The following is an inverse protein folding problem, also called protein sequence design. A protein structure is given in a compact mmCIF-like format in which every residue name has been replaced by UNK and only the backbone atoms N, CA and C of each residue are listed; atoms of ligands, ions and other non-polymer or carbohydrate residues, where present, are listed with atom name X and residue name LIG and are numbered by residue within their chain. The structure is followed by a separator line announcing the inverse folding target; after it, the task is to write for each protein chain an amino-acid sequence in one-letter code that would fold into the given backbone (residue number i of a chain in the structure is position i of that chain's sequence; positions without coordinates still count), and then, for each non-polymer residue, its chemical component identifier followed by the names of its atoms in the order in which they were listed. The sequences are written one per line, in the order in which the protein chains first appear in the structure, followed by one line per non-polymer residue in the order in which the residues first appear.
data_IF_090455736922
#
_entry.id   IF_090455736922
#
_cell.length_a   1.000
_cell.length_b   1.000
_cell.length_c   1.000
_cell.angle_alpha   90.00
_cell.angle_beta   90.00
_cell.angle_gamma   90.00
#
_symmetry.space_group_name_H-M   'P 1'
#
loop_
_entity.id
_entity.type
_entity.pdbx_description
1 polymer ?
#
# COMPACT_ATOMS: atom_id res chain seq x y z
N UNK A 1 9.49 -50.76 -9.74
CA UNK A 1 9.70 -50.03 -10.70
C UNK A 1 8.56 -49.18 -10.72
N UNK A 2 8.47 -47.66 -11.46
CA UNK A 2 7.84 -46.42 -11.81
C UNK A 2 6.96 -46.59 -10.99
N UNK A 3 7.01 -45.50 -9.98
CA UNK A 3 7.14 -44.04 -9.88
C UNK A 3 6.21 -43.68 -10.46
N UNK A 4 4.75 -42.91 -9.69
CA UNK A 4 4.18 -41.64 -9.93
C UNK A 4 3.21 -41.21 -8.41
N UNK A 5 3.90 -40.88 -7.23
CA UNK A 5 3.56 -40.00 -6.47
C UNK A 5 2.58 -38.59 -6.80
N UNK A 6 2.12 -38.40 -5.60
CA UNK A 6 1.80 -36.42 -5.66
C UNK A 6 0.25 -36.41 -6.24
N UNK A 7 -1.06 -36.21 -5.59
CA UNK A 7 -1.85 -35.41 -5.71
C UNK A 7 -2.72 -35.30 -3.74
N UNK A 8 -1.17 -34.16 -3.99
CA UNK A 8 -1.79 -33.54 -2.22
C UNK A 8 -2.01 -32.20 -3.03
N UNK A 9 -3.57 -31.85 -2.56
CA UNK A 9 -4.02 -30.14 -1.75
C UNK A 9 -3.60 -29.14 -2.85
N UNK A 10 -4.68 -29.28 -2.90
CA UNK A 10 -5.56 -27.45 -3.28
C UNK A 10 -6.76 -27.73 -2.43
N UNK A 11 -7.34 -27.29 -1.16
CA UNK A 11 -8.38 -26.76 -0.39
C UNK A 11 -8.06 -25.87 0.34
N UNK A 12 -9.06 -24.74 0.37
CA UNK A 12 -9.03 -23.54 1.40
C UNK A 12 -8.23 -21.99 0.79
N UNK A 13 -9.00 -20.71 0.66
CA UNK A 13 -9.32 -20.18 1.27
C UNK A 13 -10.82 -19.85 0.53
N UNK A 14 -11.96 -19.92 1.44
CA UNK A 14 -13.33 -18.89 1.62
C UNK A 14 -13.14 -17.93 1.96
N UNK A 15 -14.30 -17.02 1.27
CA UNK A 15 -14.94 -15.87 2.47
C UNK A 15 -14.31 -14.12 3.02
N UNK A 16 -13.89 -13.73 2.66
CA UNK A 16 -14.72 -12.45 3.51
C UNK A 16 -15.00 -11.26 2.99
N UNK A 17 -16.31 -11.10 2.56
CA UNK A 17 -16.82 -9.99 2.15
C UNK A 17 -18.37 -10.26 2.72
N UNK A 18 -18.13 -10.43 4.53
CA UNK A 18 -19.61 -10.27 5.47
C UNK A 18 -19.06 -10.18 6.75
N UNK A 19 -18.81 -9.02 7.19
CA UNK A 19 -17.91 -8.54 8.70
C UNK A 19 -16.48 -8.66 8.79
N UNK A 20 -15.88 -7.82 8.27
CA UNK A 20 -14.93 -7.19 8.76
C UNK A 20 -14.37 -5.44 8.14
N UNK A 21 -15.67 -4.36 9.09
CA UNK A 21 -15.00 -3.40 9.36
C UNK A 21 -13.95 -3.08 10.38
N UNK A 22 -12.90 -3.71 10.61
CA UNK A 22 -11.90 -4.21 11.57
C UNK A 22 -10.74 -4.80 10.85
N UNK A 23 -9.72 -3.88 10.69
CA UNK A 23 -8.47 -3.81 10.81
C UNK A 23 -8.09 -3.60 8.77
N UNK A 24 -8.23 -2.76 7.84
CA UNK A 24 -7.40 -1.29 7.77
C UNK A 24 -6.64 -1.05 8.62
N UNK A 25 -5.75 -1.26 9.36
CA UNK A 25 -4.70 -1.13 10.48
C UNK A 25 -4.08 0.16 9.32
N UNK A 26 -4.21 1.74 9.18
CA UNK A 26 -3.90 1.97 8.31
C UNK A 26 -2.14 2.37 8.76
N UNK A 27 -1.32 2.04 7.97
CA UNK A 27 0.57 2.34 8.75
C UNK A 27 0.54 3.99 9.14
N UNK A 28 0.76 3.71 10.51
CA UNK A 28 0.81 5.35 11.17
C UNK A 28 1.82 6.21 10.64
N UNK A 29 2.65 5.62 9.92
CA UNK A 29 3.27 6.81 8.89
C UNK A 29 3.67 6.00 7.39
N UNK A 30 3.59 5.91 6.35
CA UNK A 30 3.70 5.52 5.36
C UNK A 30 4.79 5.39 4.66
N UNK A 31 5.74 6.26 5.39
CA UNK A 31 7.04 6.83 4.54
C UNK A 31 8.17 6.03 5.63
N UNK A 32 7.61 4.83 6.44
CA UNK A 32 8.62 4.28 7.77
C UNK A 32 8.67 3.01 6.58
N UNK A 33 9.77 2.79 6.00
CA UNK A 33 9.47 0.98 5.55
C UNK A 33 9.88 0.04 6.50
N UNK A 34 9.13 -0.84 6.89
CA UNK A 34 8.51 -2.26 7.40
C UNK A 34 9.85 -3.59 6.74
N UNK A 35 9.77 -4.74 7.44
CA UNK A 35 10.01 -5.48 6.90
C UNK A 35 9.66 -6.81 7.50
N UNK A 36 9.36 -7.33 6.62
CA UNK A 36 8.91 -8.68 7.01
C UNK A 36 6.99 -8.87 5.92
N UNK A 37 6.79 -9.95 5.80
CA UNK A 37 5.22 -10.51 4.96
C UNK A 37 4.24 -11.23 5.48
N UNK A 38 3.25 -10.93 5.09
CA UNK A 38 2.34 -12.68 5.09
C UNK A 38 2.01 -12.57 6.66
N UNK A 39 1.42 -13.67 7.28
CA UNK A 39 0.87 -13.70 8.81
C UNK A 39 1.30 -13.28 9.62
N UNK A 40 3.48 -13.30 9.74
CA UNK A 40 4.27 -12.41 10.17
C UNK A 40 4.11 -11.28 10.90
N UNK A 41 4.02 -10.52 9.33
CA UNK A 41 3.71 -9.21 9.12
C UNK A 41 2.21 -8.57 9.60
N UNK A 42 1.35 -9.24 9.63
CA UNK A 42 0.22 -9.09 10.39
C UNK A 42 -0.22 -9.05 11.74
N UNK A 43 1.01 -9.84 12.46
CA UNK A 43 1.00 -10.11 13.91
C UNK A 43 1.62 -9.10 14.55
N UNK A 44 3.18 -8.19 13.66
CA UNK A 44 3.80 -7.35 14.00
C UNK A 44 2.74 -6.13 13.92
N UNK A 45 2.11 -5.78 13.13
CA UNK A 45 1.47 -4.68 12.76
C UNK A 45 -0.08 -4.49 13.87
N UNK A 46 -0.45 -5.95 14.53
CA UNK A 46 -1.20 -5.52 15.53
C UNK A 46 -0.35 -5.51 16.48
N UNK A 47 0.86 -5.30 16.90
CA UNK A 47 1.58 -5.15 17.56
C UNK A 47 1.90 -3.56 17.82
N UNK A 48 1.92 -3.05 16.78
CA UNK A 48 1.92 -1.79 16.74
C UNK A 48 1.11 -1.13 17.18
N UNK A 49 0.80 1.02 17.99
CA UNK A 49 0.28 1.52 18.38
C UNK A 49 -0.73 1.03 19.89
N UNK A 50 0.10 0.06 20.28
CA UNK A 50 -0.57 -0.91 21.82
C UNK A 50 1.00 -0.34 22.31
N UNK A 51 0.41 -0.64 23.80
CA UNK A 51 1.82 -0.19 25.38
C UNK A 51 2.64 -1.53 24.64
N UNK A 52 3.94 -1.16 24.92
CA UNK A 52 4.88 -2.17 24.78
C UNK A 52 4.72 -3.01 25.72
N UNK A 53 5.35 -4.56 25.65
CA UNK A 53 4.64 -5.10 26.44
C UNK A 53 6.30 -5.17 27.42
N UNK A 54 6.26 -4.75 28.59
CA UNK A 54 6.87 -4.12 29.59
C UNK A 54 7.66 -5.83 30.50
N UNK A 55 6.91 -6.70 30.67
CA UNK A 55 7.25 -8.00 30.76
C UNK A 55 8.35 -8.37 29.63
N UNK A 56 8.43 -8.69 28.43
CA UNK A 56 9.59 -8.54 27.45
C UNK A 56 10.93 -8.13 27.95
N UNK A 57 10.98 -6.62 28.78
CA UNK A 57 12.57 -6.49 29.56
C UNK A 57 12.93 -7.84 30.66
N UNK A 58 11.59 -8.17 31.09
CA UNK A 58 12.33 -9.74 31.74
C UNK A 58 13.00 -10.47 31.21
N UNK A 59 12.61 -10.92 30.31
CA UNK A 59 13.00 -12.34 29.17
C UNK A 59 14.64 -11.69 29.31
N UNK A 60 15.15 -10.23 29.55
CA UNK A 60 16.64 -10.06 29.23
C UNK A 60 17.63 -10.07 30.41
N UNK A 61 18.66 -10.44 30.65
CA UNK A 61 20.26 -10.69 31.74
C UNK A 61 20.47 -9.83 31.22
N UNK A 62 21.75 -9.98 32.34
CA UNK A 62 23.03 -9.20 32.20
C UNK A 62 23.51 -7.63 32.03
N UNK A 63 22.51 -7.12 31.88
CA UNK A 63 22.73 -5.94 31.04
C UNK A 63 24.13 -5.05 31.51
N UNK A 64 24.59 -4.40 30.71
CA UNK A 64 25.95 -3.46 30.45
C UNK A 64 25.33 -2.04 30.14
N UNK A 65 25.88 -0.83 30.61
CA UNK A 65 26.19 0.78 30.35
C UNK A 65 24.21 0.60 30.92
N UNK A 66 23.80 0.68 31.43
CA UNK A 66 22.52 0.59 31.84
C UNK A 66 21.70 -0.27 32.61
N UNK A 67 19.87 -0.12 32.24
CA UNK A 67 19.05 -1.06 32.65
C UNK A 67 18.24 -1.01 31.84
N UNK A 68 17.07 -2.15 31.76
CA UNK A 68 15.70 -1.74 31.06
C UNK A 68 15.32 -0.14 30.90
N UNK A 69 15.07 0.48 30.22
CA UNK A 69 14.30 1.63 30.28
C UNK A 69 12.46 1.75 30.25
N UNK A 70 12.52 2.72 31.01
CA UNK A 70 11.27 3.07 30.60
C UNK A 70 11.23 4.56 29.63
N UNK A 71 9.60 4.49 28.99
CA UNK A 71 10.02 5.45 27.93
C UNK A 71 9.39 6.28 28.52
N UNK A 72 9.78 6.89 29.33
CA UNK A 72 9.48 8.25 30.68
C UNK A 72 9.54 9.33 29.48
N UNK A 73 8.35 9.81 28.22
CA UNK A 73 8.38 10.95 26.89
C UNK A 73 9.71 10.91 26.38
N UNK A 74 10.40 9.67 26.55
CA UNK A 74 11.86 9.51 25.64
C UNK A 74 11.03 8.52 24.50
N UNK A 75 12.17 8.55 23.26
CA UNK A 75 11.97 7.27 22.39
C UNK A 75 13.23 6.17 22.59
N UNK A 76 12.60 4.74 22.59
CA UNK A 76 13.31 3.45 22.86
C UNK A 76 13.79 2.95 21.50
N UNK A 77 14.56 3.15 20.81
CA UNK A 77 15.43 2.70 20.12
C UNK A 77 15.33 0.89 20.14
N UNK A 78 15.36 -0.20 19.86
CA UNK A 78 15.52 -1.67 19.84
C UNK A 78 16.35 -2.17 18.91
N UNK A 79 17.63 -2.56 19.09
CA UNK A 79 18.12 -3.16 17.96
C UNK A 79 18.42 -4.99 18.50
N UNK A 80 18.21 -5.66 17.90
CA UNK A 80 18.67 -7.06 17.88
C UNK A 80 19.79 -7.20 17.27
N UNK A 81 20.87 -8.11 18.00
CA UNK A 81 22.01 -8.33 17.41
C UNK A 81 23.05 -9.08 17.36
N UNK A 82 23.77 -10.34 16.25
CA UNK A 82 24.81 -11.08 16.70
C UNK A 82 26.09 -10.92 16.31
N UNK A 83 26.87 -10.74 16.89
CA UNK A 83 28.30 -9.88 16.69
C UNK A 83 29.19 -11.06 15.62
N UNK A 84 28.70 -12.50 15.15
CA UNK A 84 29.39 -13.19 14.10
C UNK A 84 28.73 -12.57 12.90
N UNK A 85 27.29 -12.11 12.68
CA UNK A 85 26.57 -11.92 11.42
C UNK A 85 26.74 -10.12 10.94
N UNK A 86 27.55 -10.38 9.67
CA UNK A 86 27.95 -8.89 9.54
C UNK A 86 26.88 -7.93 9.19
N UNK A 87 25.84 -8.33 8.75
CA UNK A 87 24.71 -7.21 8.61
C UNK A 87 24.23 -6.52 9.84
N UNK A 88 24.26 -7.56 11.19
CA UNK A 88 23.96 -7.13 12.41
C UNK A 88 24.99 -6.17 12.76
N UNK A 89 26.09 -6.30 12.59
CA UNK A 89 27.08 -5.68 12.87
C UNK A 89 27.31 -4.10 12.20
N UNK A 90 26.89 -4.61 11.23
CA UNK A 90 26.36 -2.82 10.66
C UNK A 90 25.31 -2.07 11.30
N UNK A 91 24.51 -2.77 11.58
CA UNK A 91 22.83 -2.21 12.35
C UNK A 91 23.21 -1.99 13.91
N UNK A 92 24.22 -2.76 14.45
CA UNK A 92 24.63 -2.00 16.05
C UNK A 92 25.63 -1.02 15.56
N UNK A 93 26.25 -0.87 14.88
CA UNK A 93 27.20 0.02 14.50
C UNK A 93 26.43 1.71 14.18
N UNK A 94 25.15 1.62 13.29
CA UNK A 94 24.10 2.67 12.90
C UNK A 94 23.45 2.56 14.39
N UNK A 95 23.20 1.69 15.30
CA UNK A 95 22.10 2.06 16.36
C UNK A 95 23.58 2.92 17.49
N UNK A 96 24.90 2.46 17.62
CA UNK A 96 25.42 3.36 18.33
C UNK A 96 25.76 4.51 17.55
N UNK A 97 25.89 4.76 16.51
CA UNK A 97 26.17 6.49 15.69
C UNK A 97 24.66 7.29 16.69
N UNK A 98 23.81 6.42 16.31
CA UNK A 98 22.13 7.34 17.03
C UNK A 98 22.68 7.74 18.28
N UNK A 99 22.57 6.58 19.21
CA UNK A 99 23.32 7.40 20.39
C UNK A 99 23.87 8.03 20.83
N UNK A 100 24.73 7.96 20.54
CA UNK A 100 25.88 9.03 20.46
C UNK A 100 25.80 10.58 19.86
N UNK A 101 24.78 10.52 18.72
CA UNK A 101 24.17 12.50 18.13
C UNK A 101 22.71 12.22 18.54
N UNK A 102 22.32 11.46 19.50
CA UNK A 102 21.00 11.82 19.91
C UNK A 102 20.14 11.50 21.40
N UNK A 103 21.23 10.96 22.03
CA UNK A 103 20.69 10.66 23.15
C UNK A 103 19.95 12.28 23.80
N UNK A 104 20.77 13.07 23.52
CA UNK A 104 20.41 14.43 24.14
C UNK A 104 19.25 15.18 23.68
N UNK A 105 18.83 14.71 22.55
CA UNK A 105 17.07 14.79 22.35
C UNK A 105 16.12 13.98 22.42
N UNK A 106 16.71 13.08 23.64
CA UNK A 106 16.09 12.42 24.08
C UNK A 106 15.31 10.29 23.40
N UNK A 107 16.26 9.92 22.67
CA UNK A 107 17.07 8.58 22.25
C UNK A 107 17.45 7.95 23.35
N UNK A 108 16.50 6.98 23.78
CA UNK A 108 17.47 5.75 24.48
C UNK A 108 17.57 4.60 23.17
N UNK A 109 18.79 4.08 23.13
CA UNK A 109 19.28 2.80 22.30
C UNK A 109 19.46 1.71 23.27
N UNK A 110 18.86 0.59 22.57
CA UNK A 110 18.97 -0.94 23.79
C UNK A 110 19.23 -1.82 22.73
N UNK A 111 20.62 -2.36 22.95
CA UNK A 111 20.74 -3.48 21.85
C UNK A 111 20.77 -4.62 22.57
N UNK A 112 19.86 -5.61 21.72
CA UNK A 112 19.95 -7.05 22.59
C UNK A 112 20.77 -8.00 21.88
N UNK A 113 21.80 -8.54 22.51
CA UNK A 113 22.66 -9.74 21.76
C UNK A 113 21.58 -10.68 21.98
N UNK A 114 22.13 -11.39 20.43
CA UNK A 114 22.29 -12.95 21.07
C UNK A 114 22.11 -14.03 22.12
N UNK A 115 22.12 -14.86 22.15
CA UNK A 115 22.17 -15.82 23.37
C UNK A 115 23.90 -16.42 23.08
N UNK A 116 24.38 -16.45 21.92
CA UNK A 116 25.73 -16.88 21.71
C UNK A 116 26.56 -15.65 21.49
N UNK A 117 27.85 -15.57 21.68
CA UNK A 117 28.97 -14.40 21.25
C UNK A 117 28.92 -13.40 22.99
N UNK A 118 27.82 -13.07 23.47
CA UNK A 118 28.00 -12.39 24.47
C UNK A 118 29.26 -12.65 25.83
N UNK A 119 30.10 -13.07 25.43
CA UNK A 119 31.20 -12.66 26.52
C UNK A 119 32.15 -11.91 25.69
N UNK A 120 32.08 -11.54 24.55
CA UNK A 120 32.99 -10.90 23.89
C UNK A 120 31.92 -9.51 23.65
N UNK A 121 30.92 -9.35 23.12
CA UNK A 121 29.83 -8.18 23.33
C UNK A 121 30.19 -7.45 24.70
N UNK A 122 30.18 -8.38 25.48
CA UNK A 122 29.91 -7.57 26.84
C UNK A 122 31.39 -6.87 27.88
N UNK A 123 32.17 -7.47 26.72
CA UNK A 123 33.58 -6.66 27.81
C UNK A 123 34.08 -5.23 26.45
N UNK A 124 33.15 -4.89 25.50
CA UNK A 124 33.19 -4.04 24.77
C UNK A 124 32.89 -3.06 25.23
N UNK A 125 33.28 -1.45 24.96
CA UNK A 125 32.79 -0.11 25.18
C UNK A 125 31.71 0.30 24.24
N UNK A 126 30.68 0.62 25.09
CA UNK A 126 29.66 0.91 24.23
C UNK A 126 28.94 1.96 24.33
N UNK A 127 28.26 2.82 23.44
CA UNK A 127 27.22 4.09 23.77
C UNK A 127 25.94 3.70 24.08
N UNK A 128 25.78 2.22 23.60
CA UNK A 128 24.16 1.63 24.21
C UNK A 128 23.97 0.98 24.86
N UNK A 129 22.58 0.52 25.43
CA UNK A 129 22.40 -0.21 26.97
C UNK A 129 22.43 -1.44 26.18
N UNK A 130 23.11 -2.29 26.99
CA UNK A 130 23.42 -3.70 25.91
C UNK A 130 23.01 -4.84 27.17
N UNK A 131 21.84 -5.63 25.73
CA UNK A 131 21.16 -6.73 27.13
C UNK A 131 21.43 -8.00 26.47
N UNK A 132 21.36 -9.36 27.55
CA UNK A 132 21.44 -10.40 26.70
C UNK A 132 19.87 -10.98 27.35
N UNK A 133 20.32 -11.40 25.74
CA UNK A 133 18.63 -12.33 25.64
C UNK A 133 19.32 -13.87 25.56
N UNK A 134 19.49 -13.97 27.11
CA UNK A 134 20.26 -16.01 27.02
C UNK A 134 19.62 -16.73 26.83
N UNK A 135 18.03 -16.36 26.17
CA UNK A 135 16.91 -17.19 26.27
C UNK A 135 16.09 -17.63 25.02
N UNK A 136 16.74 -16.65 24.36
CA UNK A 136 15.65 -16.41 22.87
C UNK A 136 14.63 -15.79 23.05
N UNK A 137 14.26 -15.67 24.35
CA UNK A 137 12.73 -15.31 24.68
C UNK A 137 12.33 -13.70 24.52
N UNK A 138 12.72 -12.97 24.41
CA UNK A 138 12.85 -11.67 24.32
C UNK A 138 12.73 -11.92 22.47
N UNK A 139 13.27 -12.43 21.64
CA UNK A 139 13.16 -12.30 20.09
C UNK A 139 12.02 -13.39 19.38
N UNK A 140 11.36 -14.23 20.23
CA UNK A 140 10.09 -15.07 20.52
C UNK A 140 9.11 -13.80 20.66
N UNK A 141 9.53 -13.16 22.08
CA UNK A 141 8.13 -12.19 22.50
C UNK A 141 8.17 -10.84 21.07
N UNK A 142 8.77 -11.06 20.64
CA UNK A 142 9.06 -9.40 20.00
C UNK A 142 8.74 -10.15 17.94
N UNK A 143 8.29 -11.18 18.08
CA UNK A 143 8.87 -12.32 16.54
C UNK A 143 9.82 -11.74 15.80
N UNK A 144 11.25 -11.48 16.54
CA UNK A 144 12.08 -11.23 16.09
C UNK A 144 12.70 -12.46 14.93
N UNK A 145 12.81 -12.40 13.35
CA UNK A 145 13.38 -13.11 12.82
C UNK A 145 14.61 -13.71 12.11
N UNK A 146 15.39 -12.17 12.29
CA UNK A 146 16.88 -12.30 11.82
C UNK A 146 17.45 -11.10 12.78
N UNK A 147 18.50 -10.96 12.60
CA UNK A 147 19.36 -9.77 12.98
C UNK A 147 20.28 -9.33 11.44
N UNK A 148 20.10 -8.08 11.88
CA UNK A 148 19.57 -6.95 12.74
C UNK A 148 17.97 -6.66 12.79
N UNK A 149 17.18 -6.78 14.11
CA UNK A 149 16.01 -5.96 13.62
C UNK A 149 15.80 -5.04 14.54
N UNK A 150 14.69 -4.03 14.10
CA UNK A 150 14.71 -2.42 14.61
C UNK A 150 13.06 -2.54 15.19
N UNK A 151 13.21 -1.99 16.54
CA UNK A 151 11.79 -1.71 16.42
C UNK A 151 12.06 -0.57 17.61
N UNK A 152 10.79 0.35 17.84
CA UNK A 152 10.43 1.65 18.35
C UNK A 152 9.53 1.66 19.45
N UNK A 153 9.99 1.98 20.60
CA UNK A 153 8.96 2.70 21.23
C UNK A 153 9.16 4.52 21.62
N UNK A 154 8.00 4.64 21.35
CA UNK A 154 7.42 6.67 21.23
C UNK A 154 7.36 7.08 22.70
N UNK A 155 7.23 7.86 22.50
CA UNK A 155 7.41 8.83 23.70
C UNK A 155 6.24 8.45 24.82
N UNK A 156 5.38 7.84 24.20
CA UNK A 156 4.14 7.83 25.25
C UNK A 156 4.28 5.81 26.16
N UNK A 157 5.16 5.93 25.31
CA UNK A 157 5.63 4.11 26.01
C UNK A 157 4.67 2.72 24.98
N UNK A 158 4.56 3.18 23.71
CA UNK A 158 3.34 2.67 22.86
C UNK A 158 4.75 2.36 21.95
N UNK A 159 4.92 0.92 21.44
CA UNK A 159 5.21 -0.04 20.38
C UNK A 159 4.49 0.92 18.71
N UNK A 160 5.42 1.70 18.72
CA UNK A 160 5.16 2.67 17.19
C UNK A 160 5.65 2.23 15.95
N UNK A 161 6.85 1.37 15.94
CA UNK A 161 7.48 1.01 14.56
C UNK A 161 7.62 -0.46 15.39
N UNK A 162 7.43 -1.88 14.30
CA UNK A 162 8.00 -2.95 14.98
C UNK A 162 8.33 -3.95 13.59
N UNK A 163 10.03 -4.14 13.95
CA UNK A 163 10.69 -4.20 12.66
C UNK A 163 10.95 -3.31 11.37
N UNK A 164 11.68 -2.23 11.91
CA UNK A 164 11.91 -1.34 10.74
C UNK A 164 13.25 -1.77 9.83
N UNK A 165 12.93 -1.27 8.25
CA UNK A 165 14.09 -1.73 7.67
C UNK A 165 15.40 -0.70 7.45
N UNK A 166 16.44 -1.47 7.97
CA UNK A 166 17.90 -0.66 8.33
C UNK A 166 17.62 0.99 7.29
N UNK A 167 17.78 1.14 6.22
CA UNK A 167 17.69 2.33 5.49
C UNK A 167 16.35 3.44 6.32
N UNK A 168 15.50 2.70 7.05
CA UNK A 168 14.64 3.94 7.47
C UNK A 168 14.63 4.06 9.09
N UNK A 169 15.30 3.58 9.77
CA UNK A 169 15.77 3.77 10.88
C UNK A 169 16.10 5.21 11.31
N UNK A 170 16.98 5.74 10.98
CA UNK A 170 17.41 7.36 11.01
C UNK A 170 16.13 7.97 10.89
N UNK A 171 15.22 7.95 9.62
CA UNK A 171 14.17 8.93 9.63
C UNK A 171 12.85 8.39 10.90
N UNK A 172 12.90 7.55 11.11
CA UNK A 172 11.96 6.91 12.53
C UNK A 172 12.59 7.73 13.67
N UNK A 173 13.47 7.09 13.87
CA UNK A 173 14.41 8.30 15.18
C UNK A 173 13.88 9.90 15.23
N UNK A 174 14.33 10.70 13.64
CA UNK A 174 14.27 11.52 13.64
C UNK A 174 12.47 12.55 13.88
N UNK A 175 11.81 11.07 13.10
CA UNK A 175 10.61 12.04 13.47
C UNK A 175 9.68 11.77 14.66
N UNK A 176 10.00 10.33 15.45
CA UNK A 176 9.91 10.32 17.17
C UNK A 176 10.32 11.04 17.75
N UNK A 177 11.64 11.70 17.26
CA UNK A 177 12.07 12.91 18.47
C UNK A 177 11.17 13.91 18.31
N UNK A 178 10.74 14.33 16.83
CA UNK A 178 9.98 15.59 16.64
C UNK A 178 8.62 15.35 17.24
N UNK A 179 8.23 14.70 17.31
CA UNK A 179 6.64 13.89 17.69
C UNK A 179 6.72 14.44 19.37
N UNK A 180 5.50 14.91 19.93
CA UNK A 180 5.00 15.41 21.35
C UNK A 180 4.73 14.44 21.70
N UNK A 181 4.67 13.95 23.07
CA UNK A 181 4.21 12.92 24.22
C UNK A 181 2.86 12.61 23.94
N UNK A 182 2.01 13.89 24.28
CA UNK A 182 0.51 13.82 24.05
C UNK A 182 0.13 13.73 22.66
N UNK A 183 1.04 13.98 21.48
CA UNK A 183 0.37 14.03 20.18
C UNK A 183 0.78 12.35 19.78
N UNK A 184 1.81 11.55 20.39
CA UNK A 184 2.16 10.14 20.49
C UNK A 184 0.93 9.51 20.68
N UNK A 185 0.54 9.69 21.98
CA UNK A 185 -0.39 9.04 23.04
C UNK A 185 -1.85 9.02 22.36
N UNK A 186 -2.46 9.82 22.05
CA UNK A 186 -3.29 10.48 21.04
C UNK A 186 -3.16 9.69 19.61
N UNK A 187 -2.64 9.29 18.61
CA UNK A 187 -2.24 9.16 17.47
C UNK A 187 -3.25 7.55 17.30
N UNK A 188 -3.31 6.99 17.92
CA UNK A 188 -4.48 5.81 17.56
C UNK A 188 -5.76 5.78 17.83
N UNK A 189 -6.56 7.16 18.45
CA UNK A 189 -7.78 7.50 18.75
C UNK A 189 -7.90 8.56 17.51
N UNK A 190 -6.73 9.15 17.15
CA UNK A 190 -6.50 10.29 15.93
C UNK A 190 -7.19 9.26 14.77
N UNK A 191 -6.39 7.73 14.39
CA UNK A 191 -6.18 7.51 13.06
C UNK A 191 -7.55 6.72 13.26
N UNK A 192 -8.47 6.44 14.43
CA UNK A 192 -9.79 5.69 14.65
C UNK A 192 -10.64 7.12 14.16
N UNK A 193 -10.88 8.37 14.95
CA UNK A 193 -11.48 9.33 14.66
C UNK A 193 -11.26 9.46 13.07
N UNK A 194 -10.41 9.55 12.40
CA UNK A 194 -10.35 9.97 11.09
C UNK A 194 -10.82 8.87 10.13
N UNK A 195 -10.82 7.24 10.75
CA UNK A 195 -11.26 6.59 9.91
C UNK A 195 -12.74 6.48 10.10
N UNK A 196 -13.23 7.05 11.45
CA UNK A 196 -14.57 7.17 11.59
C UNK A 196 -14.89 8.60 10.16
N UNK A 197 -14.75 9.05 10.54
CA UNK A 197 -14.77 10.50 9.86
C UNK A 197 -14.99 10.31 8.49
N UNK A 198 -14.33 9.69 8.03
CA UNK A 198 -14.15 8.97 6.33
C UNK A 198 -15.44 7.92 6.16
N UNK A 199 -15.69 6.89 7.21
CA UNK A 199 -16.85 6.28 6.90
C UNK A 199 -17.73 6.61 7.22
N UNK A 200 -18.45 8.04 8.07
CA UNK A 200 -19.47 8.86 8.08
C UNK A 200 -19.33 9.48 6.85
N UNK A 201 -18.39 10.30 6.10
CA UNK A 201 -18.32 11.33 4.99
C UNK A 201 -19.10 10.15 3.51
N UNK A 202 -18.59 9.03 3.78
CA UNK A 202 -18.76 8.09 2.78
C UNK A 202 -20.17 7.38 3.01
N UNK A 203 -20.82 7.34 4.45
CA UNK A 203 -22.29 6.80 4.26
C UNK A 203 -23.13 8.00 4.10
N UNK A 204 -22.63 9.57 4.68
CA UNK A 204 -23.28 10.59 3.98
C UNK A 204 -22.96 11.00 2.63
N UNK A 205 -21.86 10.62 1.92
CA UNK A 205 -22.01 10.36 0.14
C UNK A 205 -23.08 9.88 -0.52
N UNK A 206 -23.19 8.34 0.32
CA UNK A 206 -24.26 7.38 0.02
C UNK A 206 -25.51 7.90 0.26
N UNK A 207 -25.69 8.08 0.96
CA UNK A 207 -27.02 8.65 1.95
C UNK A 207 -27.56 10.25 1.06
N UNK A 208 -26.38 11.23 0.73
CA UNK A 208 -27.21 12.04 -0.90
C UNK A 208 -27.18 11.12 -1.61
N UNK A 209 -27.02 10.14 -2.16
CA UNK A 209 -26.98 9.00 -3.45
C UNK A 209 -28.98 8.57 -2.84
N UNK A 210 -28.91 8.27 -2.08
CA UNK A 210 -30.09 7.48 -2.07
C UNK A 210 -31.41 8.62 -1.78
N UNK A 211 -31.28 9.64 -1.62
CA UNK A 211 -31.77 10.75 -1.82
C UNK A 211 -32.35 11.40 -3.19
N UNK A 212 -31.52 11.29 -4.17
CA UNK A 212 -31.52 11.78 -5.58
C UNK A 212 -30.56 10.65 -6.31
N UNK A 213 -31.81 10.62 -7.27
CA UNK A 213 -31.47 9.39 -8.55
C UNK A 213 -30.25 10.24 -9.21
N UNK A 214 -28.76 10.18 -8.59
CA UNK A 214 -27.95 10.70 -9.40
C UNK A 214 -27.57 10.23 -11.25
N UNK A 215 -28.38 9.48 -11.60
CA UNK A 215 -28.23 8.67 -13.11
C UNK A 215 -29.29 9.43 -13.68
N UNK A 216 -30.52 10.29 -13.23
CA UNK A 216 -31.03 10.92 -13.62
C UNK A 216 -30.46 12.36 -14.39
N UNK A 217 -29.33 12.62 -13.72
CA UNK A 217 -28.69 14.15 -14.11
C UNK A 217 -27.91 14.28 -15.12
N UNK A 218 -28.67 15.24 -16.07
CA UNK A 218 -27.98 14.88 -17.45
C UNK A 218 -26.35 15.61 -17.15
N UNK A 219 -25.50 15.19 -18.69
CA UNK A 219 -24.53 15.88 -18.74
C UNK A 219 -24.40 17.29 -19.06
N UNK A 220 -23.78 17.87 -17.61
CA UNK A 220 -23.75 18.98 -17.76
C UNK A 220 -22.60 19.84 -18.30
N UNK A 221 -22.52 20.95 -19.17
CA UNK A 221 -21.22 21.88 -19.20
C UNK A 221 -20.46 22.14 -18.11
N UNK A 222 -19.20 21.97 -17.75
CA UNK A 222 -18.44 22.84 -16.91
C UNK A 222 -17.09 23.10 -16.84
N UNK A 223 -16.89 24.54 -16.58
CA UNK A 223 -15.33 24.29 -16.65
C UNK A 223 -14.49 23.84 -16.57
N UNK A 224 -13.35 23.62 -17.52
CA UNK A 224 -12.25 22.83 -17.84
C UNK A 224 -11.25 23.22 -16.23
N UNK A 225 -10.51 22.28 -15.81
CA UNK A 225 -10.24 22.55 -14.75
C UNK A 225 -8.77 23.47 -14.91
N UNK A 226 -8.41 24.78 -14.22
CA UNK A 226 -7.07 25.19 -14.85
C UNK A 226 -5.31 24.59 -14.31
N UNK A 227 -4.17 24.71 -15.65
CA UNK A 227 -3.08 23.81 -15.15
C UNK A 227 -2.48 24.07 -13.80
N UNK A 228 -3.23 25.01 -13.44
CA UNK A 228 -2.89 25.84 -12.16
C UNK A 228 -3.65 24.73 -11.01
N UNK A 229 -4.74 25.00 -11.07
CA UNK A 229 -5.58 23.79 -9.91
C UNK A 229 -4.82 22.22 -10.11
N UNK A 230 -4.41 21.81 -11.46
CA UNK A 230 -4.43 20.26 -11.05
C UNK A 230 -3.27 20.44 -11.09
N UNK A 231 -2.35 21.08 -10.78
CA UNK A 231 -0.85 21.46 -10.35
C UNK A 231 -0.59 21.57 -8.57
N UNK A 232 -1.93 22.34 -8.41
CA UNK A 232 -1.69 22.39 -7.12
C UNK A 232 -2.81 21.28 -6.12
N UNK A 233 -3.67 20.47 -6.98
CA UNK A 233 -4.02 19.16 -5.89
C UNK A 233 -3.18 18.30 -5.41
N UNK A 234 -3.95 17.94 -3.98
CA UNK A 234 -2.98 16.98 -3.55
C UNK A 234 -3.06 15.42 -3.95
N UNK A 235 -2.32 15.31 -5.00
CA UNK A 235 -2.79 13.39 -5.28
C UNK A 235 -1.82 12.79 -4.63
N UNK A 236 -2.06 11.78 -4.90
CA UNK A 236 -1.51 10.69 -3.74
C UNK A 236 -0.33 10.11 -4.21
N UNK A 237 0.62 9.69 -3.39
CA UNK A 237 2.09 9.79 -3.28
C UNK A 237 2.14 8.48 -4.51
N UNK A 238 2.61 8.92 -5.18
CA UNK A 238 2.74 7.49 -6.56
C UNK A 238 4.00 6.33 -6.18
N UNK A 239 3.89 5.39 -6.60
CA UNK A 239 4.61 3.94 -6.41
C UNK A 239 6.49 5.05 -6.08
N UNK A 240 7.40 4.20 -5.64
CA UNK A 240 8.72 4.28 -5.84
C UNK A 240 9.31 3.78 -6.97
N UNK A 241 10.23 4.15 -8.01
CA UNK A 241 10.66 4.13 -8.94
C UNK A 241 11.70 2.60 -8.61
N UNK A 242 11.38 1.52 -9.18
CA UNK A 242 12.49 0.46 -9.04
C UNK A 242 13.48 0.19 -9.15
N UNK A 243 13.90 1.28 -10.44
CA UNK A 243 15.44 1.78 -10.70
C UNK A 243 15.99 2.34 -10.09
N UNK A 244 15.73 3.22 -9.35
CA UNK A 244 16.43 4.12 -8.15
C UNK A 244 17.58 3.32 -7.68
N UNK A 245 18.74 4.01 -7.22
CA UNK A 245 20.06 3.77 -6.69
C UNK A 245 19.84 3.59 -5.30
N UNK A 246 19.93 2.89 -4.98
CA UNK A 246 20.07 2.44 -3.15
C UNK A 246 20.46 3.55 -2.43
N UNK A 247 19.02 4.08 -1.66
CA UNK A 247 19.53 5.71 -1.02
C UNK A 247 18.90 6.61 -1.73
N UNK A 248 18.38 6.46 -2.57
CA UNK A 248 17.61 8.12 -3.48
C UNK A 248 16.22 7.19 -3.36
N UNK A 249 15.53 7.70 -2.52
CA UNK A 249 13.99 6.95 -3.05
C UNK A 249 13.22 8.09 -3.87
N UNK A 250 13.24 7.69 -5.16
CA UNK A 250 12.88 8.90 -6.36
C UNK A 250 11.23 7.55 -6.44
N UNK A 251 10.21 8.89 -6.56
CA UNK A 251 8.81 8.57 -6.70
C UNK A 251 8.69 8.58 -8.24
N UNK A 252 7.84 7.23 -8.99
CA UNK A 252 7.34 7.93 -10.45
C UNK A 252 6.76 9.20 -10.67
N UNK A 253 7.01 9.54 -11.93
CA UNK A 253 6.46 10.74 -12.39
C UNK A 253 4.83 10.24 -12.79
N UNK A 254 4.00 11.25 -12.93
CA UNK A 254 2.37 11.02 -13.81
C UNK A 254 2.71 10.78 -15.15
N UNK A 255 1.92 9.98 -15.50
CA UNK A 255 2.38 9.37 -17.10
C UNK A 255 0.73 9.48 -18.12
N UNK A 256 1.11 10.38 -18.81
CA UNK A 256 -0.23 10.30 -19.59
C UNK A 256 -1.24 8.62 -20.31
N UNK A 257 -2.26 8.87 -20.14
CA UNK A 257 -2.68 7.10 -20.51
C UNK A 257 -3.71 7.86 -21.55
N UNK A 258 -3.89 6.94 -22.81
CA UNK A 258 -4.09 7.21 -24.30
C UNK A 258 -5.24 5.83 -23.31
N UNK A 259 -6.44 6.25 -23.80
CA UNK A 259 -7.73 5.22 -23.88
C UNK A 259 -8.27 4.95 -25.16
N UNK A 260 -8.58 3.83 -25.83
CA UNK A 260 -8.88 3.67 -27.39
C UNK A 260 -10.35 4.38 -27.54
N UNK A 261 -10.59 4.94 -28.65
CA UNK A 261 -12.00 5.10 -28.99
C UNK A 261 -13.10 5.04 -29.33
N UNK A 262 -12.32 3.14 -30.40
CA UNK A 262 -13.46 2.13 -30.37
C UNK A 262 -13.62 1.13 -29.85
N UNK A 263 -14.42 -0.02 -29.71
CA UNK A 263 -14.43 -0.95 -29.41
C UNK A 263 -14.99 -1.53 -27.82
N UNK A 264 -15.57 -0.14 -27.39
CA UNK A 264 -16.21 -0.29 -25.85
C UNK A 264 -17.59 -0.93 -25.73
N UNK A 265 -17.28 -1.88 -24.53
CA UNK A 265 -19.24 -2.10 -24.68
C UNK A 265 -19.46 -1.89 -22.92
N UNK A 266 -20.78 -1.97 -23.10
CA UNK A 266 -21.35 -1.85 -23.85
C UNK A 266 -21.48 -0.72 -24.64
N UNK A 267 -21.10 0.58 -24.62
CA UNK A 267 -20.59 1.70 -25.12
C UNK A 267 -19.60 2.27 -24.53
N UNK A 268 -18.99 3.74 -25.49
CA UNK A 268 -18.26 4.44 -25.26
C UNK A 268 -18.05 5.05 -24.19
N UNK A 269 -18.14 5.39 -22.55
CA UNK A 269 -18.47 6.38 -20.90
C UNK A 269 -18.40 7.76 -21.63
N UNK A 270 -19.28 8.55 -21.29
CA UNK A 270 -18.08 10.04 -20.89
C UNK A 270 -17.24 9.79 -20.01
N UNK A 271 -16.15 10.74 -20.12
CA UNK A 271 -14.64 10.68 -19.38
C UNK A 271 -14.73 11.79 -18.26
N UNK A 272 -15.26 12.98 -19.44
CA UNK A 272 -15.05 14.66 -18.63
C UNK A 272 -15.78 14.34 -17.49
N UNK A 273 -14.70 15.10 -16.97
CA UNK A 273 -14.99 15.36 -15.24
C UNK A 273 -15.08 14.47 -14.53
N UNK A 274 -14.50 12.87 -14.89
CA UNK A 274 -14.52 11.49 -13.62
C UNK A 274 -13.32 11.07 -14.42
N UNK A 275 -12.51 10.58 -12.82
CA UNK A 275 -11.27 9.66 -12.80
C UNK A 275 -11.92 8.24 -13.80
N UNK A 276 -10.61 7.69 -14.07
CA UNK A 276 -10.79 6.23 -14.78
C UNK A 276 -10.24 5.03 -13.55
N UNK A 277 -10.57 4.37 -13.21
CA UNK A 277 -10.10 2.71 -12.89
C UNK A 277 -9.71 1.70 -13.75
N UNK A 278 -8.30 1.66 -14.37
CA UNK A 278 -8.29 0.68 -15.35
C UNK A 278 -7.87 -0.76 -14.69
N UNK A 279 -8.41 -1.67 -15.01
CA UNK A 279 -8.16 -3.10 -14.87
C UNK A 279 -7.24 -3.63 -16.25
N UNK A 280 -6.50 -4.43 -15.98
CA UNK A 280 -5.92 -5.59 -17.44
C UNK A 280 -6.70 -6.74 -16.73
N UNK A 281 -6.94 -7.53 -17.92
CA UNK A 281 -7.89 -9.03 -17.88
C UNK A 281 -7.43 -9.49 -19.18
N UNK A 282 -7.54 -10.95 -19.53
CA UNK A 282 -7.65 -11.69 -20.21
C UNK A 282 -8.44 -13.30 -19.88
N UNK A 283 -9.18 -13.18 -21.09
CA UNK A 283 -10.51 -14.46 -21.31
C UNK A 283 -10.05 -15.77 -20.75
N UNK A 284 -8.92 -16.32 -21.10
CA UNK A 284 -8.25 -17.21 -21.13
C UNK A 284 -7.32 -17.59 -19.43
N UNK A 285 -7.61 -16.33 -18.82
CA UNK A 285 -6.99 -15.99 -18.03
C UNK A 285 -7.94 -16.05 -16.63
N UNK A 286 -8.64 -17.21 -16.28
CA UNK A 286 -9.66 -17.14 -15.17
C UNK A 286 -9.61 -15.71 -13.81
N UNK A 287 -8.19 -16.26 -13.17
CA UNK A 287 -7.43 -15.36 -12.04
C UNK A 287 -7.30 -13.72 -12.69
N UNK A 288 -7.73 -13.69 -13.68
CA UNK A 288 -8.20 -12.04 -14.11
C UNK A 288 -9.58 -11.37 -14.48
N UNK A 289 -10.30 -12.23 -14.12
CA UNK A 289 -11.49 -11.32 -14.46
C UNK A 289 -12.62 -11.90 -13.63
N UNK A 290 -12.48 -13.36 -13.23
CA UNK A 290 -13.34 -13.62 -11.91
C UNK A 290 -13.05 -13.31 -10.77
N UNK A 291 -12.13 -12.91 -10.03
CA UNK A 291 -12.33 -12.05 -8.71
C UNK A 291 -12.49 -10.50 -8.67
N UNK A 292 -12.17 -9.87 -10.18
CA UNK A 292 -12.29 -8.14 -10.06
C UNK A 292 -13.44 -7.82 -10.38
N UNK A 293 -13.84 -8.53 -11.71
CA UNK A 293 -15.40 -7.94 -12.16
C UNK A 293 -16.68 -7.39 -10.94
N UNK A 294 -16.12 -8.29 -9.94
CA UNK A 294 -17.71 -8.05 -9.43
C UNK A 294 -17.28 -7.14 -8.47
N UNK A 295 -16.41 -6.27 -8.25
CA UNK A 295 -15.43 -5.22 -7.57
C UNK A 295 -15.71 -4.27 -8.73
N UNK A 296 -15.58 -4.56 -9.67
CA UNK A 296 -15.42 -3.37 -10.60
C UNK A 296 -16.67 -2.68 -10.58
N UNK A 297 -18.38 -3.83 -10.68
CA UNK A 297 -19.42 -3.60 -10.97
C UNK A 297 -19.81 -2.94 -9.72
N UNK A 298 -19.74 -3.33 -8.74
CA UNK A 298 -19.63 -2.52 -7.10
C UNK A 298 -18.75 -0.87 -7.18
N UNK A 299 -17.89 -1.11 -7.94
CA UNK A 299 -17.09 0.81 -7.03
C UNK A 299 -18.01 1.34 -8.70
N UNK A 300 -18.35 0.29 -9.98
CA UNK A 300 -19.21 1.57 -11.20
C UNK A 300 -20.40 1.83 -10.74
N UNK A 301 -21.46 1.15 -9.69
CA UNK A 301 -22.49 1.44 -9.00
C UNK A 301 -22.36 2.45 -8.41
N UNK A 302 -21.26 1.99 -6.98
CA UNK A 302 -21.12 3.13 -6.16
C UNK A 302 -20.33 4.65 -6.36
N UNK A 303 -19.94 4.55 -7.40
CA UNK A 303 -18.88 6.29 -7.77
C UNK A 303 -19.21 6.53 -9.54
N UNK A 304 -19.94 5.71 -10.07
CA UNK A 304 -20.19 5.69 -11.53
C UNK A 304 -20.60 7.49 -11.82
N UNK A 305 -21.09 8.66 -10.93
CA UNK A 305 -20.75 9.85 -11.27
C UNK A 305 -19.71 10.68 -11.19
N UNK A 306 -18.72 10.03 -10.51
CA UNK A 306 -17.14 9.71 -10.49
C UNK A 306 -16.28 9.37 -11.20
N UNK A 307 -16.34 8.37 -10.97
CA UNK A 307 -15.26 7.29 -11.40
C UNK A 307 -15.81 6.56 -12.79
N UNK A 308 -15.20 6.07 -13.96
CA UNK A 308 -15.27 4.85 -14.95
C UNK A 308 -14.69 4.03 -14.84
N UNK A 309 -14.97 2.84 -14.43
CA UNK A 309 -14.44 1.45 -14.11
C UNK A 309 -14.09 0.75 -15.80
N UNK A 310 -12.87 0.58 -15.48
CA UNK A 310 -12.75 0.07 -17.42
C UNK A 310 -12.42 -1.08 -17.00
N UNK A 311 -12.01 -2.61 -17.99
CA UNK A 311 -11.62 -3.21 -17.97
C UNK A 311 -11.40 -3.68 -18.94
N UNK A 312 -9.53 -3.46 -19.09
CA UNK A 312 -8.98 -3.25 -20.52
C UNK A 312 -8.13 -4.65 -20.53
N UNK A 313 -9.42 -5.50 -21.59
CA UNK A 313 -8.52 -6.52 -22.92
C UNK A 313 -6.99 -5.80 -23.00
N UNK A 314 -5.95 -6.62 -22.70
CA UNK A 314 -4.93 -6.37 -23.63
C UNK A 314 -4.17 -7.81 -24.13
N UNK A 315 -3.85 -8.29 -25.44
CA UNK A 315 -2.66 -9.21 -25.53
C UNK A 315 -1.53 -9.63 -24.93
N UNK A 316 -1.21 -8.79 -24.10
CA UNK A 316 -0.24 -8.79 -23.06
C UNK A 316 1.05 -9.48 -23.93
N UNK A 317 1.98 -9.05 -23.63
CA UNK A 317 3.19 -9.70 -24.69
C UNK A 317 4.08 -10.54 -23.92
N UNK A 318 4.02 -10.44 -22.81
CA UNK A 318 5.20 -10.95 -21.75
C UNK A 318 4.41 -12.23 -20.74
N UNK A 319 5.01 -12.59 -20.06
CA UNK A 319 4.26 -13.75 -19.23
C UNK A 319 3.81 -13.37 -17.91
N UNK A 320 2.42 -14.10 -17.84
CA UNK A 320 1.99 -13.25 -16.64
C UNK A 320 2.24 -14.75 -15.63
N UNK A 321 2.49 -14.76 -14.51
CA UNK A 321 2.27 -15.23 -13.40
C UNK A 321 3.59 -17.02 -14.12
N UNK A 322 4.47 -16.76 -15.07
CA UNK A 322 5.49 -17.51 -15.54
C UNK A 322 4.78 -18.09 -16.65
N UNK A 323 3.61 -18.00 -17.33
CA UNK A 323 2.81 -18.93 -18.50
C UNK A 323 2.91 -17.86 -19.26
N UNK A 324 3.49 -17.95 -20.38
CA UNK A 324 3.14 -17.49 -21.83
C UNK A 324 2.25 -18.07 -22.58
N UNK A 325 1.42 -16.58 -23.40
CA UNK A 325 -0.09 -17.04 -23.79
C UNK A 325 0.76 -17.24 -25.24
N UNK A 326 -0.06 -18.32 -26.03
CA UNK A 326 0.16 -18.56 -27.15
C UNK A 326 -0.05 -17.38 -28.15
N UNK A 327 -0.01 -17.71 -29.33
CA UNK A 327 0.05 -16.76 -30.72
C UNK A 327 -1.32 -16.63 -30.99
N UNK A 328 -2.21 -17.54 -30.74
CA UNK A 328 -3.88 -17.36 -30.64
C UNK A 328 -4.35 -16.43 -29.77
N UNK A 329 -3.55 -16.55 -28.37
CA UNK A 329 -4.11 -16.19 -27.10
C UNK A 329 -4.01 -14.70 -27.23
N UNK A 330 -2.69 -14.24 -28.44
CA UNK A 330 -2.55 -13.06 -28.39
C UNK A 330 -3.22 -12.35 -29.66
N UNK A 331 -3.79 -12.82 -30.40
CA UNK A 331 -4.13 -12.50 -31.46
C UNK A 331 -5.01 -11.22 -31.42
N UNK A 332 -5.24 -10.08 -31.94
CA UNK A 332 -5.93 -9.05 -31.65
C UNK A 332 -7.41 -9.15 -32.29
N UNK A 333 -7.77 -9.92 -33.43
CA UNK A 333 -8.98 -10.38 -34.02
C UNK A 333 -9.63 -11.27 -32.89
N UNK A 334 -9.17 -12.41 -32.50
CA UNK A 334 -9.23 -12.87 -31.53
C UNK A 334 -9.85 -12.75 -30.51
N UNK A 335 -9.08 -11.75 -30.21
CA UNK A 335 -9.13 -11.56 -28.72
C UNK A 335 -10.49 -10.37 -28.62
N UNK A 336 -10.93 -9.59 -29.94
CA UNK A 336 -12.21 -8.72 -30.17
C UNK A 336 -13.39 -9.50 -30.12
N UNK A 337 -13.23 -10.72 -30.74
CA UNK A 337 -14.31 -11.62 -30.85
C UNK A 337 -14.62 -12.05 -29.18
N UNK A 338 -13.27 -12.23 -27.99
CA UNK A 338 -14.07 -13.06 -27.24
C UNK A 338 -14.78 -11.92 -26.02
N UNK A 339 -13.13 -10.86 -26.20
CA UNK A 339 -14.35 -9.20 -25.64
C UNK A 339 -16.53 -9.43 -25.83
N UNK A 340 -16.07 -9.46 -27.10
CA UNK A 340 -17.88 -9.66 -27.42
C UNK A 340 -18.68 -10.47 -26.93
N UNK A 341 -18.00 -11.91 -27.02
CA UNK A 341 -18.85 -13.05 -26.41
C UNK A 341 -18.96 -12.36 -24.56
N UNK A 342 -17.91 -12.69 -24.17
CA UNK A 342 -17.80 -12.08 -22.94
C UNK A 342 -18.54 -11.34 -22.15
N UNK A 343 -18.78 -10.29 -23.08
CA UNK A 343 -20.21 -8.93 -23.25
C UNK A 343 -21.27 -9.07 -23.47
N UNK A 344 -21.28 -10.12 -24.25
CA UNK A 344 -22.67 -10.77 -24.32
C UNK A 344 -23.34 -11.80 -23.40
N UNK A 345 -22.38 -12.79 -22.89
CA UNK A 345 -22.88 -13.43 -21.84
C UNK A 345 -23.22 -13.38 -20.31
N UNK A 346 -23.04 -11.94 -19.95
CA UNK A 346 -23.52 -11.46 -18.22
C UNK A 346 -23.61 -9.70 -18.86
N UNK A 347 -24.28 -9.48 -17.84
CA UNK A 347 -24.88 -7.67 -17.82
C UNK A 347 -23.35 -7.66 -16.68
N UNK A 348 -22.83 -6.54 -17.21
CA UNK A 348 -21.53 -5.52 -16.52
C UNK A 348 -22.44 -3.75 -16.41
N UNK A 349 -22.22 -3.69 -15.29
CA UNK A 349 -22.63 -2.18 -14.46
C UNK A 349 -21.04 -1.63 -15.04
N UNK A 350 -20.16 -1.98 -14.95
CA UNK A 350 -18.71 -1.12 -15.87
C UNK A 350 -18.89 -1.44 -17.48
N UNK A 351 -17.62 -0.73 -17.69
CA UNK A 351 -17.06 -0.74 -19.23
C UNK A 351 -16.41 -1.45 -19.39
N UNK A 352 -16.35 -1.94 -20.50
CA UNK A 352 -14.77 -3.42 -21.37
C UNK A 352 -14.29 -2.44 -22.53
N UNK A 353 -13.24 -2.30 -22.35
CA UNK A 353 -12.65 -2.38 -23.80
C UNK A 353 -11.55 -3.45 -24.25
N UNK A 354 -10.73 -2.91 -25.28
CA UNK A 354 -9.20 -3.77 -25.72
C UNK A 354 -8.75 -2.49 -26.31
N UNK A 355 -7.39 -3.00 -25.57
CA UNK A 355 -5.95 -2.24 -26.07
C UNK A 355 -5.25 -2.76 -26.77
N UNK A 356 -5.65 -3.28 -27.92
CA UNK A 356 -4.90 -4.15 -29.25
C UNK A 356 -3.38 -4.02 -29.26
N UNK A 357 -2.91 -2.56 -29.13
CA UNK A 357 -1.40 -2.36 -28.84
C UNK A 357 -0.92 -2.13 -28.05
N UNK A 358 -1.45 -3.19 -26.80
CA UNK A 358 -0.81 -2.76 -25.41
C UNK A 358 -0.53 -1.10 -24.95
N UNK A 359 -0.76 -0.10 -25.36
CA UNK A 359 -0.46 0.74 -25.09
C UNK A 359 -0.69 1.53 -23.65
N UNK A 360 -1.41 1.23 -23.34
CA UNK A 360 -1.89 1.75 -21.74
C UNK A 360 -0.75 0.81 -21.33
N UNK A 361 -0.61 -0.16 -21.38
CA UNK A 361 0.24 -1.39 -20.20
C UNK A 361 2.01 -0.48 -20.38
N UNK A 362 1.88 -0.28 -21.99
CA UNK A 362 3.39 -0.22 -22.02
C UNK A 362 3.94 1.79 -21.64
N UNK A 363 2.78 2.34 -21.77
CA UNK A 363 3.20 3.90 -21.56
C UNK A 363 3.57 3.70 -20.12
N UNK A 364 3.31 2.67 -18.94
CA UNK A 364 3.77 2.92 -17.84
C UNK A 364 4.89 2.18 -17.22
N UNK A 365 4.87 1.16 -18.11
CA UNK A 365 5.84 0.05 -17.62
C UNK A 365 7.49 0.73 -18.40
N UNK A 366 8.20 0.71 -17.67
CA UNK A 366 9.84 0.45 -18.17
C UNK A 366 10.51 -0.95 -18.37
N UNK A 367 10.08 -1.25 -19.43
CA UNK A 367 10.92 -2.82 -20.16
C UNK A 367 11.13 -4.01 -19.18
N UNK A 368 10.08 -4.02 -18.13
CA UNK A 368 9.97 -5.19 -17.49
C UNK A 368 8.77 -6.43 -17.71
N UNK A 369 9.41 -7.74 -18.15
CA UNK A 369 9.16 -8.59 -18.55
C UNK A 369 7.78 -9.17 -17.79
N UNK A 370 7.48 -8.61 -16.51
CA UNK A 370 6.66 -8.95 -15.91
C UNK A 370 5.38 -8.18 -15.33
N UNK A 371 4.33 -8.84 -15.71
CA UNK A 371 2.85 -7.74 -15.02
C UNK A 371 2.93 -7.96 -13.62
N UNK A 372 2.73 -6.85 -12.82
CA UNK A 372 2.47 -7.16 -11.46
C UNK A 372 1.09 -7.75 -11.46
N UNK A 373 0.31 -8.44 -10.85
CA UNK A 373 -0.80 -9.01 -10.53
C UNK A 373 -1.54 -9.06 -9.55
N UNK A 374 -2.61 -8.82 -9.44
CA UNK A 374 -3.53 -7.79 -10.36
C UNK A 374 -2.83 -6.55 -10.90
N UNK A 375 -2.51 -6.32 -11.89
CA UNK A 375 -2.87 -4.66 -12.81
C UNK A 375 -3.29 -3.92 -12.91
N UNK A 376 -3.74 -2.66 -12.53
CA UNK A 376 -4.76 -1.79 -12.74
C UNK A 376 -3.98 -0.04 -12.18
N UNK A 377 -5.12 0.37 -12.95
CA UNK A 377 -4.33 2.33 -12.80
C UNK A 377 -5.09 3.35 -12.53
N UNK A 378 -5.42 4.30 -12.04
CA UNK A 378 -5.80 5.33 -11.79
C UNK A 378 -5.69 6.48 -11.97
N UNK A 379 -6.40 6.79 -13.14
CA UNK A 379 -6.37 7.93 -14.09
C UNK A 379 -7.11 8.59 -14.05
N UNK A 380 -6.73 10.28 -13.59
CA UNK A 380 -7.52 11.45 -13.31
C UNK A 380 -8.18 11.98 -14.35
N UNK A 381 -8.94 12.84 -13.93
CA UNK A 381 -9.75 13.30 -15.56
C UNK A 381 -8.86 14.24 -16.18
N UNK A 382 -7.31 14.57 -15.97
CA UNK A 382 -6.63 15.27 -17.23
C UNK A 382 -5.87 14.05 -17.93
N UNK A 383 -6.82 12.85 -17.99
CA UNK A 383 -5.57 11.49 -18.39
C UNK A 383 -4.18 11.36 -18.04
N UNK A 384 -3.83 11.62 -17.12
CA UNK A 384 -2.53 11.16 -16.14
C UNK A 384 -2.66 10.12 -15.12
N UNK A 385 -2.12 8.81 -15.44
CA UNK A 385 -1.83 7.95 -14.60
C UNK A 385 -1.18 8.53 -13.37
N UNK A 386 -2.05 8.72 -12.11
CA UNK A 386 -1.57 8.96 -10.63
C UNK A 386 -1.72 7.93 -9.81
N UNK A 387 -1.89 6.91 -10.15
CA UNK A 387 -1.49 5.65 -9.49
C UNK A 387 -1.30 4.41 -10.31
N UNK A 388 -0.41 3.24 -9.83
CA UNK A 388 -0.15 1.46 -10.65
C UNK A 388 0.63 1.06 -10.12
N UNK A 389 0.66 -0.15 -9.90
CA UNK A 389 1.64 -1.65 -9.12
C UNK A 389 2.79 -1.11 -9.97
N UNK A 390 4.00 -1.02 -9.48
CA UNK A 390 5.09 -1.27 -10.66
C UNK A 390 6.27 -2.67 -9.83
N UNK A 391 6.92 -3.56 -10.13
CA UNK A 391 7.92 -4.68 -9.56
C UNK A 391 8.59 -4.73 -9.39
N UNK A 392 9.63 -4.64 -8.41
CA UNK A 392 11.09 -4.89 -7.87
C UNK A 392 11.70 -5.66 -9.13
N UNK A 393 13.14 -4.30 -9.17
CA UNK A 393 14.15 -5.50 -9.80
C UNK A 393 14.28 -6.79 -9.19
N UNK A 394 14.11 -8.37 -10.04
CA UNK A 394 13.79 -9.28 -9.78
C UNK A 394 12.96 -9.93 -9.46
N UNK A 395 11.69 -9.67 -9.83
CA UNK A 395 10.39 -9.69 -10.48
C UNK A 395 9.32 -10.15 -9.24
N UNK A 396 10.00 -10.01 -7.79
CA UNK A 396 9.12 -11.26 -6.89
C UNK A 396 8.21 -9.89 -5.78
N UNK A 397 9.26 -8.42 -5.97
CA UNK A 397 7.85 -7.82 -4.69
C UNK A 397 7.24 -6.85 -5.36
N UNK A 398 5.92 -6.21 -5.56
CA UNK A 398 5.13 -5.09 -5.66
C UNK A 398 5.45 -3.67 -4.83
N UNK A 399 6.03 -2.87 -5.53
CA UNK A 399 6.22 -1.62 -4.90
C UNK A 399 4.87 -1.05 -4.63
N UNK A 400 4.25 -0.74 -3.74
CA UNK A 400 2.90 -0.11 -3.52
C UNK A 400 3.41 1.09 -2.46
N UNK A 401 3.26 2.62 -2.86
CA UNK A 401 3.51 3.40 -2.04
C UNK A 401 2.08 3.84 -1.08
N UNK A 402 1.30 3.38 -1.29
CA UNK A 402 0.04 3.57 -0.95
C UNK A 402 -1.03 2.69 -1.11
N UNK A 403 -1.78 2.14 -0.40
CA UNK A 403 -3.03 0.74 -0.63
C UNK A 403 -3.71 1.77 -1.78
N UNK A 404 -4.14 1.04 -2.76
CA UNK A 404 -5.03 1.47 -4.31
C UNK A 404 -6.38 2.20 -3.86
N UNK A 405 -7.13 1.31 -2.79
CA UNK A 405 -8.44 1.90 -2.75
C UNK A 405 -7.78 3.09 -1.74
N UNK A 406 -7.39 3.42 -0.79
CA UNK A 406 -6.88 4.82 -0.43
C UNK A 406 -6.41 5.92 -1.61
N UNK A 407 -5.49 5.32 -2.47
CA UNK A 407 -5.36 6.30 -3.66
C UNK A 407 -6.22 6.79 -4.64
N UNK A 408 -7.56 5.28 -5.04
CA UNK A 408 -8.08 5.88 -5.29
C UNK A 408 -9.44 7.13 -5.36
N UNK A 409 -9.75 6.90 -4.09
CA UNK A 409 -10.77 7.80 -3.07
C UNK A 409 -10.09 9.24 -2.96
N UNK A 410 -8.10 9.28 -2.72
CA UNK A 410 -7.91 10.43 -2.86
C UNK A 410 -7.99 11.45 -4.17
N UNK A 411 -7.84 10.31 -4.88
CA UNK A 411 -7.79 11.11 -6.95
C UNK A 411 -9.46 11.88 -6.63
N UNK A 412 -10.59 10.67 -6.37
CA UNK A 412 -11.85 11.30 -6.30
C UNK A 412 -12.40 12.66 -5.62
N UNK A 413 -11.14 12.82 -4.49
CA UNK A 413 -11.42 13.54 -3.58
C UNK A 413 -11.23 14.86 -4.01
N UNK A 414 -9.46 14.94 -4.90
CA UNK A 414 -8.81 16.18 -5.28
C UNK A 414 -8.71 16.33 -6.26
N UNK A 415 -9.35 15.88 -7.55
CA UNK A 415 -9.30 15.76 -8.96
C UNK A 415 -9.75 16.95 -9.05
N UNK A 416 -9.91 18.03 -9.85
CA UNK A 416 -10.12 19.19 -10.10
C UNK A 416 -11.04 19.17 -11.13
N UNK A 417 -11.22 18.32 -12.11
CA UNK A 417 -11.79 17.90 -13.35
C UNK A 417 -13.60 17.35 -12.45
N UNK A 418 -13.42 16.45 -11.52
CA UNK A 418 -14.30 16.01 -10.86
C UNK A 418 -14.90 17.02 -9.82
N UNK A 419 -14.52 17.83 -8.90
CA UNK A 419 -14.74 18.73 -8.16
C UNK A 419 -16.11 19.84 -8.94
N UNK A 420 -15.15 20.23 -10.08
CA UNK A 420 -16.05 21.34 -11.55
C UNK A 420 -16.45 20.77 -11.85
N UNK A 421 -17.19 19.58 -12.44
CA UNK A 421 -18.63 18.86 -12.43
C UNK A 421 -19.14 18.98 -11.75
N UNK A 422 -18.93 18.45 -10.22
CA UNK A 422 -19.72 18.40 -9.02
C UNK A 422 -20.51 19.75 -8.82
N UNK A 423 -19.59 20.81 -8.48
CA UNK A 423 -20.04 22.41 -8.22
C UNK A 423 -20.94 22.62 -9.47
N UNK A 424 -21.25 22.28 -10.29
CA UNK A 424 -22.19 22.40 -11.91
C UNK A 424 -23.55 21.82 -11.49
N UNK A 425 -23.20 20.38 -11.11
CA UNK A 425 -24.47 19.38 -11.05
C UNK A 425 -25.05 19.85 -9.44
N UNK A 426 -24.17 19.99 -8.69
CA UNK A 426 -24.86 20.52 -6.88
C UNK A 426 -25.75 21.91 -7.47
N UNK A 427 -25.29 22.71 -8.40
CA UNK A 427 -26.10 23.94 -8.34
C UNK A 427 -27.61 23.05 -9.36
N UNK A 428 -27.54 22.51 -10.29
CA UNK A 428 -28.40 21.77 -11.00
C UNK A 428 -29.68 21.40 -10.01
N UNK A 429 -28.94 20.07 -9.33
CA UNK A 429 -29.80 19.62 -8.03
C UNK A 429 -30.58 20.29 -6.89
N UNK A 430 -29.64 21.66 -6.27
CA UNK A 430 -30.08 23.01 -5.93
C UNK A 430 -31.68 24.00 -6.78
N UNK A 431 -31.69 23.64 -8.18
CA UNK A 431 -32.55 24.23 -8.89
C UNK A 431 -33.78 23.15 -9.25
N UNK A 432 -33.59 22.17 -9.13
CA UNK A 432 -34.56 20.89 -9.76
C UNK A 432 -35.65 20.79 -8.01
N UNK A 433 -35.07 21.13 -6.80
CA UNK A 433 -35.79 20.81 -5.93
C UNK A 433 -36.35 22.06 -4.96
N UNK A 434 -36.15 22.96 -5.75
CA UNK A 434 -37.40 24.26 -5.75
C UNK A 434 -38.52 24.28 -6.87
#
# INVERSE_FOLDING_TARGET
MKNRSILRSLAVVLVVLGGSLASAQHQADPSIVREGEGPRRGQLNKMELAPFPADAWSLLSDWKHGAAPAADGKVVLICTYADWYPSAKRGFALAQRLAQTKAKDGLIVVAVHHKDGWDAAAKGDSSVILAHDAQGKFRERLLVDQDPDFYFIDRSGQLRYADVATESVEQAVDLLLAEKADAAAGLKGRLADEAQARDLELRRIDAMRDQVDLTSIPELPFPEPSPEAIKAAKWPPLPRDPSAQQGQATLLEPKPVALPDTNWFPRKPELKGRAVLLYLWHPDLPGSFHGIMHNADLLQRQYGRDLVVVGVLSPLSTSINNQQLTEDQRDPVKLQKKLEEVAKSRKFDHFLTIDPGNAIFDALQNQQNVIPWPFFVIVSSDKMARWWPVVSQGGQTVVAGVDPIAALLQVLKVDPGVQARRAVEAEWIRTQQK
#
